data_IF_720326318568
#
_entry.id   IF_720326318568
#
_cell.length_a   1.000
_cell.length_b   1.000
_cell.length_c   1.000
_cell.angle_alpha   90.00
_cell.angle_beta   90.00
_cell.angle_gamma   90.00
#
_symmetry.space_group_name_H-M   'P 1'
#
loop_
_entity.id
_entity.type
_entity.pdbx_description
1 polymer ?
#
# COMPACT_ATOMS: atom_id res chain seq x y z
N UNK A 1 -36.90 12.78 -45.21
CA UNK A 1 -36.59 11.95 -44.07
C UNK A 1 -35.97 12.39 -42.96
N UNK A 2 -36.29 12.43 -41.98
CA UNK A 2 -34.83 12.59 -40.85
C UNK A 2 -34.94 11.52 -40.42
N UNK A 3 -33.82 10.91 -40.23
CA UNK A 3 -33.14 9.66 -39.65
C UNK A 3 -32.81 9.99 -38.02
N UNK A 4 -33.64 9.64 -37.34
CA UNK A 4 -33.76 9.95 -36.11
C UNK A 4 -32.46 8.87 -35.46
N UNK A 5 -31.60 9.08 -34.62
CA UNK A 5 -29.98 8.13 -34.37
C UNK A 5 -30.39 8.84 -32.85
N UNK A 6 -30.26 7.06 -32.19
CA UNK A 6 -31.11 6.60 -30.52
C UNK A 6 -29.06 6.38 -30.57
N UNK A 7 -28.42 6.83 -30.04
CA UNK A 7 -27.54 6.65 -29.38
C UNK A 7 -27.73 6.45 -28.05
N UNK A 8 -27.18 5.50 -27.45
CA UNK A 8 -27.49 5.06 -25.89
C UNK A 8 -26.37 5.88 -25.27
N UNK A 9 -26.77 6.34 -24.18
CA UNK A 9 -26.02 6.94 -23.35
C UNK A 9 -25.60 6.06 -22.22
N UNK A 10 -24.65 5.41 -21.73
CA UNK A 10 -24.23 4.94 -21.02
C UNK A 10 -23.86 6.29 -19.69
N UNK A 11 -24.85 5.69 -18.66
CA UNK A 11 -24.33 6.43 -17.66
C UNK A 11 -23.57 5.95 -17.14
N UNK A 12 -22.27 6.80 -16.60
CA UNK A 12 -21.19 6.81 -15.89
C UNK A 12 -21.85 7.38 -14.35
N UNK A 13 -21.35 6.24 -13.18
CA UNK A 13 -21.98 6.60 -11.75
C UNK A 13 -20.17 7.51 -11.04
N UNK A 14 -20.72 8.38 -10.32
CA UNK A 14 -19.55 8.84 -9.20
C UNK A 14 -19.19 8.21 -8.29
N UNK A 15 -17.65 7.67 -8.29
CA UNK A 15 -16.82 6.97 -7.75
C UNK A 15 -17.15 7.43 -6.34
N UNK A 16 -16.82 8.24 -6.15
CA UNK A 16 -16.85 9.31 -4.41
C UNK A 16 -18.03 8.98 -3.76
N UNK A 17 -19.26 8.98 -4.10
CA UNK A 17 -20.62 8.63 -3.73
C UNK A 17 -20.78 7.26 -3.33
N UNK A 18 -20.14 6.39 -4.09
CA UNK A 18 -20.29 5.24 -4.20
C UNK A 18 -19.54 4.50 -3.47
N UNK A 19 -18.28 4.96 -3.21
CA UNK A 19 -17.29 4.99 -2.18
C UNK A 19 -17.73 5.08 -0.53
N UNK A 20 -18.12 6.66 -0.51
CA UNK A 20 -18.68 7.23 0.77
C UNK A 20 -20.00 6.21 1.25
N UNK A 21 -21.05 6.20 0.82
CA UNK A 21 -22.86 5.83 1.22
C UNK A 21 -23.25 4.93 -0.26
N UNK A 22 -22.87 4.21 -1.54
CA UNK A 22 -22.89 4.02 -2.07
C UNK A 22 -24.17 4.26 -2.57
N UNK A 23 -24.61 5.35 -2.53
CA UNK A 23 -25.31 6.07 -4.02
C UNK A 23 -24.86 6.19 -5.21
N UNK A 24 -25.71 5.90 -6.21
CA UNK A 24 -25.81 6.34 -7.61
C UNK A 24 -25.66 7.94 -7.78
N UNK A 25 -24.86 8.75 -8.13
CA UNK A 25 -25.09 10.10 -8.56
C UNK A 25 -24.21 9.78 -10.03
N UNK A 26 -24.91 10.54 -11.06
CA UNK A 26 -24.46 10.49 -12.09
C UNK A 26 -23.10 11.24 -12.50
N UNK A 27 -21.97 10.90 -12.77
CA UNK A 27 -21.04 11.71 -13.29
C UNK A 27 -20.58 12.40 -14.39
N UNK A 28 -20.31 13.96 -13.96
CA UNK A 28 -19.91 14.78 -15.02
C UNK A 28 -18.64 15.34 -15.51
N UNK A 29 -17.88 14.45 -15.12
CA UNK A 29 -16.40 14.30 -15.32
C UNK A 29 -15.23 13.35 -15.50
N UNK A 30 -14.36 12.77 -15.54
CA UNK A 30 -13.67 11.72 -15.74
C UNK A 30 -12.42 12.54 -15.48
N UNK A 31 -11.69 12.06 -14.11
CA UNK A 31 -10.50 12.73 -13.66
C UNK A 31 -9.44 11.47 -14.00
N UNK A 32 -7.88 11.43 -14.58
CA UNK A 32 -7.11 10.65 -14.82
C UNK A 32 -5.70 10.69 -13.97
N UNK A 33 -5.20 10.37 -13.66
CA UNK A 33 -3.88 10.56 -11.94
C UNK A 33 -3.29 9.40 -13.18
N UNK A 34 -2.40 9.59 -13.47
CA UNK A 34 -1.60 8.18 -13.85
C UNK A 34 -2.51 7.06 -14.41
N UNK A 35 -2.32 5.69 -13.97
CA UNK A 35 -3.09 4.93 -14.57
C UNK A 35 -4.10 4.83 -14.14
N UNK A 36 -4.72 5.08 -13.12
CA UNK A 36 -6.14 5.41 -12.32
C UNK A 36 -6.91 6.32 -13.15
N UNK A 37 -8.87 6.33 -12.98
CA UNK A 37 -9.46 6.99 -13.69
C UNK A 37 -10.50 6.86 -12.84
N UNK A 38 -11.00 7.94 -11.91
CA UNK A 38 -12.47 8.62 -11.66
C UNK A 38 -13.54 9.37 -12.17
N UNK A 39 -14.95 8.57 -12.12
CA UNK A 39 -15.72 9.50 -12.75
C UNK A 39 -16.54 10.05 -11.11
N UNK A 40 -16.82 11.11 -11.72
CA UNK A 40 -16.82 12.06 -10.36
C UNK A 40 -18.16 13.09 -10.73
N UNK A 41 -19.11 13.77 -9.91
CA UNK A 41 -20.02 14.84 -10.02
C UNK A 41 -19.38 15.91 -9.29
N UNK A 42 -20.20 16.89 -10.18
CA UNK A 42 -19.25 18.02 -10.17
C UNK A 42 -19.08 18.95 -8.70
N UNK A 43 -19.44 18.06 -7.60
CA UNK A 43 -19.63 18.39 -6.27
C UNK A 43 -18.02 17.85 -5.72
N UNK A 44 -17.84 16.86 -6.02
CA UNK A 44 -16.41 15.95 -6.34
C UNK A 44 -15.88 16.40 -6.74
N UNK A 45 -15.48 16.96 -8.21
CA UNK A 45 -14.62 17.19 -9.08
C UNK A 45 -14.11 18.53 -8.34
N UNK A 46 -14.62 19.48 -7.86
CA UNK A 46 -14.30 20.45 -7.62
C UNK A 46 -13.57 20.60 -6.12
N UNK A 47 -14.00 19.51 -5.39
CA UNK A 47 -13.61 19.48 -3.74
C UNK A 47 -12.33 18.48 -4.30
N UNK A 48 -12.31 17.57 -4.98
CA UNK A 48 -11.14 16.91 -5.38
C UNK A 48 -10.26 17.78 -5.70
N UNK A 49 -10.04 18.55 -6.53
CA UNK A 49 -9.53 19.47 -7.67
C UNK A 49 -8.70 20.31 -6.32
N UNK A 50 -9.73 21.22 -5.76
CA UNK A 50 -8.87 21.77 -4.69
C UNK A 50 -7.60 20.70 -3.76
N UNK A 51 -7.86 19.45 -3.30
CA UNK A 51 -7.32 19.47 -2.46
C UNK A 51 -6.08 19.05 -3.07
N UNK A 52 -5.65 18.28 -4.59
CA UNK A 52 -5.40 18.03 -5.87
C UNK A 52 -3.83 19.23 -5.51
N UNK A 53 -4.99 20.51 -5.64
CA UNK A 53 -3.91 22.05 -6.08
C UNK A 53 -3.16 22.28 -4.45
N UNK A 54 -4.07 21.65 -3.50
CA UNK A 54 -3.35 21.51 -2.07
C UNK A 54 -1.99 21.20 -1.75
N UNK A 55 -2.39 19.68 -2.47
CA UNK A 55 -1.46 18.79 -2.05
C UNK A 55 -0.13 19.13 -3.03
N UNK A 56 -0.16 19.70 -4.06
CA UNK A 56 0.82 20.06 -4.81
C UNK A 56 1.52 21.16 -4.86
N UNK A 57 0.45 22.06 -3.99
CA UNK A 57 1.20 23.77 -3.40
C UNK A 57 1.38 24.28 -4.47
N UNK A 58 0.43 24.13 -5.76
CA UNK A 58 -0.22 25.19 -6.89
C UNK A 58 -0.51 26.43 -5.81
N UNK A 59 -0.43 27.60 -6.46
CA UNK A 59 -1.29 28.71 -5.88
C UNK A 59 -2.58 29.00 -6.49
N UNK A 60 -3.57 28.89 -5.95
CA UNK A 60 -5.32 28.51 -6.64
C UNK A 60 -5.52 29.86 -7.16
N UNK A 61 -4.73 30.62 -8.23
CA UNK A 61 -4.52 31.43 -9.05
C UNK A 61 -6.70 31.49 -9.80
N UNK A 62 -7.70 31.91 -9.13
CA UNK A 62 -8.67 32.61 -9.84
C UNK A 62 -8.38 33.70 -10.74
N UNK A 63 -7.94 32.92 -11.89
CA UNK A 63 -7.46 34.11 -12.96
C UNK A 63 -7.22 33.30 -14.43
N UNK A 64 -8.69 32.58 -14.62
CA UNK A 64 -9.13 32.13 -16.21
C UNK A 64 -8.46 33.23 -17.37
N UNK A 65 -7.36 33.23 -17.30
CA UNK A 65 -6.86 33.48 -19.00
C UNK A 65 -7.32 32.54 -20.04
N UNK A 66 -8.20 32.48 -20.80
CA UNK A 66 -8.42 31.65 -22.15
C UNK A 66 -7.37 31.78 -22.82
N UNK A 67 -6.67 31.08 -22.84
CA UNK A 67 -5.20 31.68 -24.28
C UNK A 67 -5.68 30.14 -25.19
N UNK A 68 -6.40 31.02 -26.21
CA UNK A 68 -7.05 30.12 -27.57
C UNK A 68 -5.80 29.39 -28.27
N UNK A 69 -5.80 28.37 -28.92
CA UNK A 69 -4.21 27.31 -29.20
C UNK A 69 -4.63 28.51 -31.08
N UNK A 70 -3.67 29.32 -31.22
CA UNK A 70 -3.47 29.90 -32.72
C UNK A 70 -3.23 28.45 -33.48
N UNK A 71 -4.22 28.53 -34.50
CA UNK A 71 -4.24 27.61 -35.20
C UNK A 71 -2.78 28.14 -36.91
N UNK A 72 -2.05 27.52 -36.82
CA UNK A 72 -0.57 27.32 -37.61
C UNK A 72 -1.75 27.05 -39.10
N UNK A 73 -1.41 27.62 -40.03
CA UNK A 73 -1.86 27.10 -41.64
C UNK A 73 -1.19 26.04 -41.59
N UNK A 74 -2.04 24.90 -42.56
CA UNK A 74 -1.42 23.52 -43.31
C UNK A 74 -0.97 24.22 -44.08
N UNK A 75 0.11 24.54 -45.04
CA UNK A 75 0.55 24.09 -46.26
C UNK A 75 0.37 23.10 -46.84
N UNK A 76 0.50 22.93 -48.56
CA UNK A 76 -0.06 21.77 -49.03
C UNK A 76 1.02 21.01 -49.81
N UNK A 77 0.73 19.43 -49.42
CA UNK A 77 2.22 18.52 -49.94
C UNK A 77 2.87 18.68 -51.42
N UNK A 78 3.97 19.30 -50.87
CA UNK A 78 4.52 18.79 -52.22
C UNK A 78 5.38 17.83 -52.65
N UNK A 79 5.26 16.77 -53.40
CA UNK A 79 6.12 15.62 -53.31
C UNK A 79 7.55 15.54 -53.81
N UNK A 80 7.93 14.29 -53.56
CA UNK A 80 9.70 13.38 -53.98
C UNK A 80 10.50 14.17 -53.75
N UNK A 81 11.63 13.21 -53.37
CA UNK A 81 11.61 11.75 -53.39
C UNK A 81 12.04 10.84 -52.58
N UNK A 82 11.76 9.43 -53.09
CA UNK A 82 12.78 8.17 -51.70
C UNK A 82 14.06 8.27 -51.80
N UNK A 83 14.34 7.74 -50.59
CA UNK A 83 16.13 8.13 -50.42
C UNK A 83 16.26 6.45 -50.55
N UNK A 84 17.53 6.33 -51.31
CA UNK A 84 18.65 5.17 -51.50
C UNK A 84 19.07 4.49 -50.26
N UNK A 85 18.68 2.54 -50.08
CA UNK A 85 18.30 2.19 -48.84
C UNK A 85 20.23 2.64 -48.16
N UNK A 86 20.13 3.23 -46.97
CA UNK A 86 21.47 3.37 -46.00
C UNK A 86 22.13 1.49 -45.46
N UNK A 87 23.51 1.39 -45.59
CA UNK A 87 23.45 0.01 -44.71
C UNK A 87 23.21 -0.27 -43.40
N UNK A 88 22.55 -1.77 -42.93
CA UNK A 88 22.23 -2.10 -41.91
C UNK A 88 23.26 -1.38 -40.83
N UNK A 89 23.34 -1.11 -39.26
CA UNK A 89 24.24 -0.98 -38.69
C UNK A 89 23.72 -2.32 -37.95
N UNK A 90 24.84 -2.75 -37.78
CA UNK A 90 25.93 -3.81 -37.49
C UNK A 90 25.48 -4.18 -35.99
N UNK A 91 24.57 -4.84 -34.85
CA UNK A 91 23.82 -4.89 -34.01
C UNK A 91 25.23 -4.88 -32.74
N UNK A 92 25.44 -3.64 -32.41
CA UNK A 92 26.01 -3.43 -31.33
C UNK A 92 25.04 -4.24 -29.86
N UNK A 93 25.74 -4.95 -29.58
CA UNK A 93 24.64 -6.28 -28.38
C UNK A 93 24.28 -4.58 -27.43
N UNK A 94 23.21 -4.33 -27.25
CA UNK A 94 22.49 -3.55 -26.15
C UNK A 94 22.43 -4.68 -24.95
N UNK A 95 23.54 -4.33 -23.93
CA UNK A 95 23.88 -4.54 -22.79
C UNK A 95 22.01 -4.71 -22.08
N UNK A 96 21.30 -5.62 -22.04
CA UNK A 96 20.08 -5.44 -21.36
C UNK A 96 21.08 -5.22 -19.98
N UNK A 97 21.14 -4.15 -19.38
CA UNK A 97 21.14 -3.62 -18.00
C UNK A 97 19.74 -4.14 -17.66
N UNK A 98 19.27 -5.21 -17.11
CA UNK A 98 18.20 -5.52 -16.47
C UNK A 98 17.72 -4.36 -15.48
N UNK A 99 16.48 -4.23 -15.16
CA UNK A 99 16.15 -3.33 -13.90
C UNK A 99 17.43 -3.17 -12.67
N UNK A 100 17.67 -2.39 -12.46
CA UNK A 100 18.43 -2.05 -11.51
C UNK A 100 17.82 -2.78 -10.18
N UNK A 101 18.49 -3.90 -9.37
CA UNK A 101 17.71 -4.50 -8.54
C UNK A 101 17.02 -3.69 -7.36
N UNK A 102 15.44 -3.68 -7.09
CA UNK A 102 14.41 -3.05 -6.49
C UNK A 102 15.25 -3.39 -5.19
N UNK A 103 15.39 -1.83 -4.28
CA UNK A 103 15.97 -2.07 -2.64
C UNK A 103 14.82 -2.80 -2.12
N UNK A 104 14.86 -3.81 -1.24
CA UNK A 104 14.36 -4.61 -0.61
C UNK A 104 14.19 -4.16 1.26
N UNK A 105 13.23 -4.00 1.30
CA UNK A 105 12.57 -3.43 3.22
C UNK A 105 12.18 -4.51 3.69
N UNK A 106 12.95 -5.15 5.37
CA UNK A 106 11.98 -5.70 6.16
C UNK A 106 11.08 -4.93 7.19
N UNK A 107 9.44 -5.60 7.33
CA UNK A 107 8.81 -4.98 8.43
C UNK A 107 8.73 -6.34 9.29
N UNK A 108 9.14 -5.58 10.17
CA UNK A 108 9.05 -6.60 11.93
C UNK A 108 8.24 -5.66 12.33
N UNK A 109 6.94 -6.34 13.10
CA UNK A 109 5.80 -5.84 14.10
C UNK A 109 4.42 -5.54 13.05
N UNK A 110 3.56 -4.75 13.86
CA UNK A 110 2.47 -3.99 13.26
C UNK A 110 2.97 -2.43 13.26
N UNK A 111 2.02 -1.94 12.27
CA UNK A 111 2.82 -0.51 11.84
C UNK A 111 1.83 0.24 12.48
N UNK A 112 1.51 0.97 13.60
CA UNK A 112 0.82 2.05 13.65
C UNK A 112 0.16 2.90 12.99
N UNK A 113 -1.33 2.45 13.01
CA UNK A 113 -2.25 3.06 12.05
C UNK A 113 -2.21 2.55 10.31
N UNK A 114 -1.68 1.13 10.28
CA UNK A 114 -1.83 0.75 8.78
C UNK A 114 -2.20 -0.79 9.23
N UNK A 115 -3.39 -1.58 8.28
CA UNK A 115 -3.25 -2.92 8.33
C UNK A 115 -1.50 -3.34 7.64
N UNK A 116 -1.39 -4.45 8.28
CA UNK A 116 -0.57 -5.49 7.52
C UNK A 116 -0.25 -5.44 5.96
N UNK A 117 -1.05 -5.25 5.51
CA UNK A 117 -1.41 -5.57 3.94
C UNK A 117 -1.01 -4.29 3.28
N UNK A 118 -1.31 -3.17 3.78
CA UNK A 118 -1.96 -1.77 3.63
C UNK A 118 -0.40 -1.48 3.70
N UNK A 119 0.18 -1.99 4.69
CA UNK A 119 1.96 -1.27 4.83
C UNK A 119 2.82 -1.80 3.98
N UNK A 120 2.52 -2.59 3.34
CA UNK A 120 3.60 -3.31 2.67
C UNK A 120 2.98 -3.10 1.43
N UNK A 121 1.77 -2.55 0.65
CA UNK A 121 1.73 -1.81 -0.67
C UNK A 121 1.89 -0.65 -0.31
N UNK A 122 1.70 0.48 0.63
CA UNK A 122 2.52 1.27 0.32
C UNK A 122 4.14 1.85 0.97
N UNK A 123 4.45 1.07 0.93
CA UNK A 123 6.46 0.37 0.90
C UNK A 123 6.54 -0.10 -0.84
N UNK A 124 5.89 -0.55 -1.41
CA UNK A 124 6.04 -1.45 -2.33
C UNK A 124 5.39 0.19 -3.92
N UNK A 125 4.66 0.70 -3.30
CA UNK A 125 4.21 1.90 -4.36
C UNK A 125 5.24 2.68 -4.13
N UNK A 126 6.31 3.02 -3.07
CA UNK A 126 7.18 3.64 -2.85
C UNK A 126 8.61 3.39 -3.91
N UNK A 127 8.58 2.05 -4.58
CA UNK A 127 9.41 1.19 -5.18
C UNK A 127 10.21 0.24 -4.50
N UNK A 128 9.87 0.04 -3.14
CA UNK A 128 10.73 -1.05 -2.33
C UNK A 128 10.30 -2.63 -2.76
N UNK A 129 10.90 -3.52 -2.22
CA UNK A 129 10.57 -4.62 -2.33
C UNK A 129 10.43 -5.38 -0.94
N UNK A 130 9.48 -5.82 -0.58
CA UNK A 130 9.00 -6.08 1.01
C UNK A 130 9.54 -8.21 0.94
N UNK A 131 10.19 -8.04 1.94
CA UNK A 131 11.21 -9.46 2.09
C UNK A 131 11.03 -9.72 3.31
N UNK A 132 10.81 -11.27 3.69
CA UNK A 132 10.84 -11.45 4.99
C UNK A 132 12.05 -11.82 6.01
N UNK A 133 13.10 -11.76 4.93
CA UNK A 133 14.97 -12.14 5.31
C UNK A 133 15.72 -10.86 4.44
N UNK A 134 16.34 -10.37 5.31
CA UNK A 134 17.63 -9.49 4.87
C UNK A 134 18.46 -10.45 3.52
N UNK A 135 18.48 -9.33 2.49
CA UNK A 135 19.21 -10.43 1.22
C UNK A 135 20.60 -8.62 1.45
N UNK A 136 21.07 -9.27 0.44
CA UNK A 136 22.25 -7.60 -0.38
C UNK A 136 21.56 -6.29 -0.51
N UNK A 137 20.11 -6.79 -1.13
CA UNK A 137 19.39 -5.82 -1.72
C UNK A 137 18.70 -4.67 -0.59
N UNK A 138 18.95 -5.32 0.85
CA UNK A 138 17.87 -4.99 2.29
C UNK A 138 18.51 -3.62 2.16
N UNK A 139 17.87 -2.44 1.97
CA UNK A 139 18.43 -1.07 2.47
C UNK A 139 17.79 -0.42 3.63
N UNK A 140 16.97 -1.08 4.70
CA UNK A 140 15.76 -0.59 5.53
C UNK A 140 15.43 -2.12 6.36
N UNK A 141 15.32 -1.89 7.86
CA UNK A 141 13.96 -2.84 8.65
C UNK A 141 13.21 -1.55 9.13
N UNK A 142 12.39 -1.61 8.94
CA UNK A 142 10.67 -1.10 9.47
C UNK A 142 10.52 -1.96 10.80
N UNK A 143 10.81 -1.20 11.93
CA UNK A 143 10.39 -1.45 13.42
C UNK A 143 9.10 -0.79 13.70
N UNK A 144 7.93 -2.06 14.03
CA UNK A 144 6.91 -1.93 14.59
C UNK A 144 6.36 -1.69 15.67
N UNK A 145 5.15 -2.09 16.85
CA UNK A 145 4.84 -2.81 17.67
C UNK A 145 4.71 -4.15 17.80
N UNK A 146 5.78 -4.59 18.67
CA UNK A 146 6.25 -6.06 19.26
C UNK A 146 7.05 -6.40 17.68
N UNK A 147 8.00 -5.79 17.26
CA UNK A 147 8.98 -6.05 16.19
C UNK A 147 10.38 -6.44 17.31
N UNK A 148 10.18 -5.72 18.22
CA UNK A 148 11.59 -6.07 19.32
C UNK A 148 11.59 -7.93 19.64
N UNK A 149 10.33 -8.13 19.01
CA UNK A 149 10.35 -9.84 19.85
C UNK A 149 10.58 -10.68 18.64
N UNK A 150 10.70 -10.20 17.25
CA UNK A 150 11.34 -10.95 16.21
C UNK A 150 12.81 -10.94 15.97
N UNK A 151 13.17 -11.68 16.92
CA UNK A 151 14.92 -11.62 16.99
C UNK A 151 15.48 -12.04 15.68
N UNK A 152 14.60 -12.71 15.04
CA UNK A 152 15.47 -13.40 13.33
C UNK A 152 16.00 -11.89 13.01
N UNK A 153 14.74 -11.08 12.53
CA UNK A 153 15.33 -10.21 11.43
C UNK A 153 15.83 -9.13 12.33
N UNK A 154 15.76 -8.74 13.52
CA UNK A 154 16.99 -7.91 14.18
C UNK A 154 18.20 -8.41 14.27
N UNK A 155 18.47 -9.75 14.16
CA UNK A 155 20.09 -10.46 14.10
C UNK A 155 20.67 -10.12 12.56
N UNK A 156 19.25 -10.44 12.21
CA UNK A 156 19.70 -10.20 10.51
C UNK A 156 19.95 -8.64 9.97
N UNK A 157 19.15 -7.66 10.56
CA UNK A 157 19.66 -6.50 10.60
C UNK A 157 21.27 -5.99 11.28
N UNK A 158 21.33 -6.40 12.52
CA UNK A 158 22.49 -6.10 12.72
C UNK A 158 23.15 -6.82 12.11
N UNK A 159 23.95 -7.88 11.93
CA UNK A 159 25.09 -8.54 11.05
C UNK A 159 25.09 -8.05 9.92
N UNK A 160 24.23 -7.16 9.19
CA UNK A 160 24.41 -6.59 7.98
C UNK A 160 24.60 -5.38 8.34
N UNK A 161 24.33 -4.49 9.36
CA UNK A 161 24.46 -3.42 9.47
C UNK A 161 23.05 -2.19 8.74
N UNK A 162 21.91 -3.20 8.66
CA UNK A 162 21.07 -2.40 8.32
C UNK A 162 20.50 -1.47 9.08
N UNK A 163 20.26 0.10 8.82
CA UNK A 163 19.75 0.79 9.54
C UNK A 163 18.17 0.66 9.67
N UNK A 164 17.81 1.09 11.06
CA UNK A 164 16.74 0.66 11.63
C UNK A 164 15.98 2.25 11.65
N UNK A 165 14.23 2.26 11.24
CA UNK A 165 13.27 2.83 11.02
C UNK A 165 12.06 2.78 11.96
N UNK A 166 12.54 3.37 13.36
CA UNK A 166 11.15 2.79 14.05
C UNK A 166 10.13 3.72 14.31
N UNK A 167 8.84 3.23 13.57
CA UNK A 167 7.51 3.44 13.20
C UNK A 167 6.68 3.38 14.38
N UNK A 168 6.80 3.03 15.18
CA UNK A 168 6.47 2.96 17.02
C UNK A 168 6.07 4.76 17.25
N UNK A 169 6.47 5.58 16.74
CA UNK A 169 6.20 7.18 17.03
C UNK A 169 4.77 7.14 16.12
N UNK A 170 3.68 7.75 16.63
CA UNK A 170 2.87 7.87 16.10
C UNK A 170 2.71 8.89 14.50
N UNK A 171 2.41 7.96 13.35
CA UNK A 171 2.45 8.71 12.54
C UNK A 171 3.94 9.34 11.45
N UNK A 172 4.72 8.43 12.01
CA UNK A 172 6.48 8.42 11.27
C UNK A 172 6.16 7.43 10.04
N UNK A 173 5.71 6.52 10.10
CA UNK A 173 5.41 5.67 8.64
C UNK A 173 4.47 6.87 7.79
N UNK A 174 3.19 6.79 8.26
CA UNK A 174 2.64 8.12 7.27
C UNK A 174 2.92 9.25 6.87
N UNK A 175 4.21 9.53 7.45
CA UNK A 175 4.66 11.09 7.06
C UNK A 175 5.71 10.41 6.05
N UNK A 176 6.28 9.56 6.38
CA UNK A 176 7.61 9.13 5.35
C UNK A 176 6.84 8.24 3.79
N UNK A 177 5.54 7.37 4.26
CA UNK A 177 5.16 7.37 3.01
C UNK A 177 4.17 8.52 1.65
N UNK A 178 4.03 9.57 2.64
CA UNK A 178 3.64 11.07 2.40
C UNK A 178 4.78 11.76 1.42
N UNK A 179 5.84 11.77 2.41
CA UNK A 179 7.03 12.05 1.44
C UNK A 179 7.85 11.26 0.29
N UNK A 180 7.98 9.96 0.25
CA UNK A 180 8.32 9.40 -0.68
C UNK A 180 9.79 8.61 -0.33
N UNK A 181 10.48 9.04 0.84
CA UNK A 181 11.19 8.63 1.32
C UNK A 181 11.29 7.53 2.44
N UNK A 182 12.08 6.33 2.89
CA UNK A 182 12.31 6.12 4.22
C UNK A 182 13.46 6.10 4.77
N UNK A 183 13.39 6.67 5.72
CA UNK A 183 14.98 7.29 6.39
C UNK A 183 14.91 6.68 7.60
N UNK A 184 16.17 5.79 7.56
CA UNK A 184 16.40 5.24 8.78
C UNK A 184 17.64 5.72 9.62
N UNK A 185 18.13 5.05 10.82
CA UNK A 185 18.85 5.75 11.61
C UNK A 185 18.57 5.66 12.90
N UNK A 186 17.74 4.91 13.94
CA UNK A 186 16.61 4.91 14.83
C UNK A 186 18.27 3.58 14.88
N UNK A 187 18.33 3.42 16.83
CA UNK A 187 19.16 2.01 16.89
C UNK A 187 18.28 1.20 17.32
N UNK A 188 19.16 -0.02 16.36
CA UNK A 188 18.48 -1.10 16.68
C UNK A 188 18.11 -1.76 17.80
N UNK A 189 16.67 -2.12 18.32
CA UNK A 189 16.69 -2.69 19.77
C UNK A 189 17.59 -3.90 20.11
N UNK A 190 17.73 -3.88 21.19
CA UNK A 190 18.43 -5.41 21.63
C UNK A 190 17.10 -6.52 21.04
N UNK A 191 17.03 -7.46 20.87
CA UNK A 191 15.99 -8.45 20.70
C UNK A 191 15.56 -8.53 21.76
N UNK A 192 14.28 -8.19 22.41
CA UNK A 192 13.54 -8.48 23.37
C UNK A 192 13.64 -10.09 23.87
N UNK A 193 14.20 -10.57 24.51
CA UNK A 193 14.13 -11.88 25.23
C UNK A 193 12.92 -12.23 25.27
N UNK A 194 12.26 -12.57 23.92
CA UNK A 194 10.62 -13.55 24.34
C UNK A 194 10.99 -14.79 25.43
N UNK A 195 10.18 -13.94 26.54
CA UNK A 195 9.74 -15.12 27.19
C UNK A 195 8.87 -16.06 26.74
N UNK A 196 9.38 -17.45 26.30
CA UNK A 196 8.26 -17.83 25.46
C UNK A 196 7.23 -18.10 26.49
N UNK A 197 5.92 -17.60 26.14
CA UNK A 197 4.28 -18.06 27.17
C UNK A 197 4.78 -18.59 27.89
N UNK A 198 4.38 -17.89 29.06
CA UNK A 198 4.94 -19.29 29.95
C UNK A 198 4.54 -20.43 30.37
N UNK A 199 3.05 -20.86 29.17
CA UNK A 199 2.70 -22.46 29.25
C UNK A 199 3.02 -22.78 27.57
N UNK A 200 3.68 -24.22 27.77
CA UNK A 200 4.35 -24.74 26.35
C UNK A 200 3.06 -24.86 25.86
N UNK A 201 2.98 -24.53 24.38
CA UNK A 201 2.06 -25.35 23.44
C UNK A 201 1.02 -26.35 24.10
N UNK A 202 1.65 -27.16 24.52
CA UNK A 202 0.80 -28.62 24.94
C UNK A 202 0.33 -28.54 25.91
N UNK A 203 0.57 -26.86 26.82
CA UNK A 203 -0.28 -26.71 28.15
C UNK A 203 -1.51 -25.33 27.79
N UNK A 204 -1.18 -24.49 26.99
CA UNK A 204 -1.86 -23.80 26.20
C UNK A 204 -3.21 -24.88 25.08
N UNK A 205 -2.52 -25.52 24.70
CA UNK A 205 -3.34 -26.46 23.94
C UNK A 205 -4.72 -27.62 25.20
N UNK A 206 -4.18 -27.25 26.40
CA UNK A 206 -5.06 -28.03 27.52
C UNK A 206 -5.62 -27.59 28.02
N UNK A 207 -5.01 -25.96 28.25
CA UNK A 207 -6.44 -24.96 28.54
C UNK A 207 -7.02 -24.61 27.66
N UNK A 208 -6.90 -24.83 26.35
CA UNK A 208 -7.89 -24.00 25.60
C UNK A 208 -8.93 -25.27 25.41
N UNK A 209 -8.63 -26.65 25.50
CA UNK A 209 -9.78 -27.77 25.81
C UNK A 209 -10.52 -27.85 26.93
N UNK A 210 -9.71 -27.36 27.92
CA UNK A 210 -10.47 -27.49 29.84
C UNK A 210 -11.60 -26.12 29.36
N UNK A 211 -11.31 -25.13 28.96
CA UNK A 211 -12.25 -23.70 28.73
C UNK A 211 -13.20 -24.33 27.77
N UNK A 212 -12.66 -24.96 26.43
CA UNK A 212 -13.99 -25.45 25.58
C UNK A 212 -15.00 -25.83 26.32
N UNK A 213 -14.33 -27.14 26.68
CA UNK A 213 -15.84 -27.97 27.72
C UNK A 213 -16.70 -27.37 28.86
N UNK A 214 -15.83 -26.45 29.29
CA UNK A 214 -16.52 -25.87 30.35
C UNK A 214 -17.29 -24.61 30.28
N UNK A 215 -17.20 -24.22 28.59
CA UNK A 215 -18.30 -23.66 27.68
C UNK A 215 -19.19 -23.62 26.78
N UNK A 216 -19.01 -25.47 27.00
CA UNK A 216 -20.05 -26.22 26.23
C UNK A 216 -19.22 -26.72 24.60
N UNK A 217 -18.23 -26.19 24.36
CA UNK A 217 -18.13 -26.48 23.03
C UNK A 217 -17.13 -28.24 23.32
N UNK A 218 -17.53 -29.06 21.75
CA UNK A 218 -17.50 -30.29 21.80
C UNK A 218 -16.24 -30.18 20.81
N UNK A 219 -15.00 -30.81 22.25
CA UNK A 219 -13.40 -30.73 21.70
C UNK A 219 -13.10 -32.18 21.70
N UNK A 220 -12.20 -32.53 20.65
CA UNK A 220 -11.29 -33.59 20.66
C UNK A 220 -10.32 -33.73 22.37
N UNK A 221 -10.18 -34.59 22.95
CA UNK A 221 -9.32 -35.23 24.17
C UNK A 221 -7.58 -34.77 23.26
N UNK A 222 -7.54 -35.09 22.13
CA UNK A 222 -6.10 -34.82 21.10
C UNK A 222 -6.28 -34.83 20.25
N UNK A 223 -5.54 -33.92 19.66
CA UNK A 223 -5.37 -33.48 17.96
C UNK A 223 -5.66 -32.36 17.91
N UNK A 224 -5.84 -31.51 16.57
CA UNK A 224 -6.26 -30.17 16.48
C UNK A 224 -7.60 -29.53 17.05
N UNK A 225 -7.25 -28.34 17.30
CA UNK A 225 -7.87 -27.55 18.65
C UNK A 225 -9.29 -26.96 16.97
N UNK A 226 -10.37 -27.54 17.09
CA UNK A 226 -11.17 -26.59 15.64
C UNK A 226 -10.87 -25.19 16.20
N UNK A 227 -11.18 -24.68 14.62
CA UNK A 227 -10.60 -22.86 14.62
C UNK A 227 -11.56 -22.31 15.32
N UNK A 228 -12.60 -22.42 15.43
CA UNK A 228 -14.02 -21.49 16.31
C UNK A 228 -13.82 -21.51 17.10
N UNK A 229 -13.25 -22.59 17.94
CA UNK A 229 -12.93 -22.54 19.54
C UNK A 229 -11.34 -21.72 20.25
N UNK A 230 -10.46 -21.97 18.92
CA UNK A 230 -9.53 -21.07 19.60
C UNK A 230 -9.52 -19.19 19.08
N UNK A 231 -10.34 -19.46 18.08
CA UNK A 231 -10.70 -17.57 18.05
C UNK A 231 -11.74 -17.25 19.39
N UNK A 232 -12.69 -18.32 19.58
CA UNK A 232 -13.47 -17.92 20.88
C UNK A 232 -12.48 -17.78 22.38
N UNK A 233 -11.37 -18.47 22.51
CA UNK A 233 -10.54 -18.37 23.59
C UNK A 233 -9.38 -16.86 23.56
N UNK A 234 -8.85 -16.88 22.28
CA UNK A 234 -8.53 -15.72 21.86
C UNK A 234 -9.41 -14.37 21.87
N UNK A 235 -10.22 -14.34 21.67
CA UNK A 235 -10.74 -13.24 22.06
C UNK A 235 -11.78 -12.90 23.63
N UNK A 236 -11.81 -13.99 23.99
CA UNK A 236 -12.02 -13.52 25.69
C UNK A 236 -10.42 -12.89 26.31
N UNK A 237 -9.11 -13.34 25.85
CA UNK A 237 -7.68 -12.73 26.33
C UNK A 237 -8.02 -11.27 25.85
N UNK A 238 -8.37 -11.19 24.87
CA UNK A 238 -8.54 -9.42 24.15
C UNK A 238 -9.46 -9.10 24.55
N UNK A 239 -10.80 -9.79 25.61
CA UNK A 239 -12.04 -8.98 26.63
C UNK A 239 -11.01 -8.69 27.62
N UNK A 240 -10.75 -9.65 28.47
CA UNK A 240 -10.22 -9.53 29.59
C UNK A 240 -8.93 -8.26 29.50
N UNK A 241 -8.36 -8.66 28.86
CA UNK A 241 -7.28 -7.48 28.82
C UNK A 241 -7.52 -6.07 28.43
N UNK A 242 -9.10 -5.49 28.86
CA UNK A 242 -9.85 -4.72 27.81
C UNK A 242 -10.56 -4.52 29.30
N UNK A 243 -10.69 -5.02 30.22
CA UNK A 243 -11.60 -5.48 31.36
C UNK A 243 -10.10 -4.87 32.52
N UNK A 244 -9.09 -5.23 32.65
CA UNK A 244 -8.20 -5.02 33.32
C UNK A 244 -7.15 -3.67 33.59
N UNK A 245 -7.41 -2.87 32.33
CA UNK A 245 -6.99 -1.56 31.70
C UNK A 245 -8.06 -0.62 31.97
N UNK A 246 -9.19 -0.65 32.73
CA UNK A 246 -10.16 0.12 33.02
C UNK A 246 -10.16 0.73 34.41
#
# INVERSE_FOLDING_TARGET
MIKTVLVPVEYTFCDAHIARDGSEVEATSSLTLGMDTWHLCLEHDVTFGRYLCDALGVPTENGATLTEPESVPVAEPVSEPEPEPEPEPEAVPVGVSGPAPARSVMIAGEVPGYEWDDAREAVRRMGYEVVGRADDSTVLLILGDGGDRNGTKLRDAAERGIPVMDVRESGRFKSAVRSGELVGGDPLPEPAKVDRSAMSERERNRAVRTWARENGFTVPTKGRIPMHVRHAWEHRDASEGKAAAA
#
